data_IF_752932089739
#
_entry.id   IF_752932089739
#
_cell.length_a   1.000
_cell.length_b   1.000
_cell.length_c   1.000
_cell.angle_alpha   90.00
_cell.angle_beta   90.00
_cell.angle_gamma   90.00
#
_symmetry.space_group_name_H-M   'P 1'
#
loop_
_entity.id
_entity.type
_entity.pdbx_description
1 polymer ?
#
# COMPACT_ATOMS: atom_id res chain seq x y z
N UNK A 1 21.22 22.93 -34.40
CA UNK A 1 21.33 23.84 -33.17
C UNK A 1 20.44 23.04 -32.53
N UNK A 2 20.27 21.58 -31.99
CA UNK A 2 19.51 21.10 -30.91
C UNK A 2 20.00 20.26 -30.06
N UNK A 3 21.32 20.29 -29.89
CA UNK A 3 21.99 19.20 -29.08
C UNK A 3 22.70 19.12 -27.72
N UNK A 4 22.39 20.29 -27.14
CA UNK A 4 23.16 20.73 -26.04
C UNK A 4 22.23 20.60 -24.84
N UNK A 5 20.70 20.81 -25.38
CA UNK A 5 19.74 20.53 -23.74
C UNK A 5 19.60 19.17 -23.15
N UNK A 6 19.78 17.97 -24.14
CA UNK A 6 19.86 16.73 -23.62
C UNK A 6 21.00 16.08 -22.93
N UNK A 7 21.88 16.95 -22.67
CA UNK A 7 23.24 16.89 -22.09
C UNK A 7 22.89 16.91 -20.54
N UNK A 8 22.39 18.22 -19.87
CA UNK A 8 22.10 18.64 -18.79
C UNK A 8 20.80 17.83 -18.20
N UNK A 9 20.00 17.33 -19.47
CA UNK A 9 18.73 16.46 -18.31
C UNK A 9 19.68 15.00 -17.71
N UNK A 10 20.48 14.42 -18.66
CA UNK A 10 21.14 13.38 -18.26
C UNK A 10 22.07 13.50 -17.24
N UNK A 11 23.02 14.83 -16.87
CA UNK A 11 23.60 14.93 -16.22
C UNK A 11 22.60 15.41 -14.88
N UNK A 12 21.55 16.03 -14.73
CA UNK A 12 20.93 15.92 -13.42
C UNK A 12 20.22 14.49 -13.05
N UNK A 13 20.10 13.94 -13.94
CA UNK A 13 19.97 12.24 -13.37
C UNK A 13 20.70 11.61 -13.01
N UNK A 14 21.48 11.71 -13.79
CA UNK A 14 22.97 10.87 -13.31
C UNK A 14 23.42 10.98 -11.68
N UNK A 15 23.56 12.91 -11.71
CA UNK A 15 23.79 13.15 -10.07
C UNK A 15 23.47 13.03 -9.13
N UNK A 16 21.67 12.97 -9.68
CA UNK A 16 20.65 12.69 -8.66
C UNK A 16 20.64 10.75 -7.98
N UNK A 17 21.04 10.33 -8.93
CA UNK A 17 21.09 9.03 -8.27
C UNK A 17 22.57 8.31 -8.24
N UNK A 18 23.47 9.19 -8.29
CA UNK A 18 24.96 9.12 -7.15
C UNK A 18 24.38 9.28 -5.79
N UNK A 19 23.48 10.51 -5.59
CA UNK A 19 23.13 11.15 -4.62
C UNK A 19 22.03 9.99 -3.75
N UNK A 20 21.14 9.52 -4.35
CA UNK A 20 20.15 8.63 -3.71
C UNK A 20 21.24 7.06 -3.78
N UNK A 21 21.85 6.69 -4.11
CA UNK A 21 22.75 5.63 -3.58
C UNK A 21 23.01 5.67 -1.95
N UNK A 22 23.37 7.01 -1.62
CA UNK A 22 24.11 7.02 -0.41
C UNK A 22 22.79 7.53 1.26
N UNK A 23 21.68 7.50 0.37
CA UNK A 23 21.12 7.31 1.73
C UNK A 23 20.65 6.04 2.67
N UNK A 24 20.76 6.04 4.09
CA UNK A 24 20.97 4.80 4.52
C UNK A 24 19.64 3.78 4.34
N UNK A 25 19.60 2.67 4.50
CA UNK A 25 18.71 1.26 4.06
C UNK A 25 17.95 1.47 5.48
N UNK A 26 16.50 0.96 4.87
CA UNK A 26 15.65 0.88 5.99
C UNK A 26 15.70 0.22 7.45
N UNK A 27 15.80 0.85 8.41
CA UNK A 27 16.88 -0.06 9.72
C UNK A 27 15.59 -1.02 9.70
N UNK A 28 13.96 -0.91 9.65
CA UNK A 28 13.37 -1.56 9.78
C UNK A 28 13.41 -3.19 8.96
N UNK A 29 14.20 -2.89 7.79
CA UNK A 29 14.68 -4.13 7.17
C UNK A 29 15.76 -4.85 7.44
N UNK A 30 16.54 -3.87 8.41
CA UNK A 30 17.84 -4.90 9.28
C UNK A 30 17.77 -5.32 10.62
N UNK A 31 16.91 -4.66 10.57
CA UNK A 31 16.20 -5.34 12.24
C UNK A 31 15.92 -7.43 11.84
N UNK A 32 16.19 -7.71 13.49
CA UNK A 32 15.48 -8.59 13.39
C UNK A 32 14.03 -8.81 13.91
N UNK A 33 13.35 -9.88 13.88
CA UNK A 33 11.96 -10.03 13.97
C UNK A 33 11.83 -9.38 15.31
N UNK A 34 12.19 -9.77 16.39
CA UNK A 34 11.95 -9.37 18.01
C UNK A 34 12.28 -7.73 18.20
N UNK A 35 13.12 -6.93 17.01
CA UNK A 35 13.43 -6.00 17.03
C UNK A 35 12.50 -4.99 16.35
N UNK A 36 11.66 -5.79 15.20
CA UNK A 36 10.93 -5.09 14.74
C UNK A 36 9.42 -5.16 15.39
N UNK A 37 9.42 -6.11 16.51
CA UNK A 37 8.55 -5.73 17.23
C UNK A 37 8.49 -4.93 18.73
N UNK A 38 9.36 -4.52 19.62
CA UNK A 38 9.91 -3.67 20.39
C UNK A 38 10.58 -2.46 20.26
N UNK A 39 9.91 -2.31 18.28
CA UNK A 39 10.38 -1.06 17.81
C UNK A 39 12.32 -0.69 18.31
N UNK A 40 13.12 -1.41 18.72
CA UNK A 40 14.65 -1.22 19.39
C UNK A 40 15.63 -0.63 17.70
N UNK A 41 15.15 -0.77 16.57
CA UNK A 41 15.52 -0.25 15.31
C UNK A 41 15.07 1.14 15.44
N UNK A 42 14.40 1.82 16.05
CA UNK A 42 13.98 2.76 15.71
C UNK A 42 14.64 4.03 16.84
N UNK A 43 15.48 3.66 18.27
CA UNK A 43 15.89 3.82 19.21
C UNK A 43 17.38 5.00 18.51
N UNK A 44 18.02 4.78 17.56
CA UNK A 44 18.71 5.66 17.16
C UNK A 44 18.21 7.04 16.44
N UNK A 45 17.42 6.88 15.88
CA UNK A 45 17.21 8.62 15.46
C UNK A 45 16.20 8.77 16.20
N UNK A 46 15.65 8.12 17.62
CA UNK A 46 15.18 8.66 19.09
C UNK A 46 16.55 9.58 19.66
N UNK A 47 17.80 8.72 19.44
CA UNK A 47 18.72 9.59 20.46
C UNK A 47 19.27 10.39 19.90
N UNK A 48 19.42 10.83 18.07
CA UNK A 48 19.58 11.82 17.66
C UNK A 48 18.98 13.24 17.91
N UNK A 49 17.28 12.44 17.79
CA UNK A 49 16.69 13.90 17.95
C UNK A 49 16.65 14.48 19.37
N UNK A 50 17.16 13.83 20.46
CA UNK A 50 17.67 13.89 21.52
C UNK A 50 19.01 15.09 21.95
N UNK A 51 19.65 15.30 20.55
CA UNK A 51 21.45 15.85 20.57
C UNK A 51 20.80 16.97 19.61
N UNK A 52 20.27 17.25 18.25
CA UNK A 52 20.40 17.86 17.40
C UNK A 52 18.96 17.53 16.71
N UNK A 53 18.38 18.87 15.84
CA UNK A 53 16.88 18.68 15.10
C UNK A 53 17.47 17.51 13.66
N UNK A 54 16.52 16.94 13.87
CA UNK A 54 16.17 15.95 12.55
C UNK A 54 16.06 16.15 11.44
N UNK A 55 16.76 16.18 10.50
CA UNK A 55 17.11 16.87 8.96
C UNK A 55 16.57 15.55 8.16
N UNK A 56 15.83 15.74 7.12
CA UNK A 56 15.23 14.88 6.20
C UNK A 56 16.04 13.70 5.65
N UNK A 57 17.68 14.21 5.54
CA UNK A 57 18.46 13.17 5.34
C UNK A 57 19.28 12.22 6.62
N UNK A 58 18.89 12.58 7.32
CA UNK A 58 18.40 11.16 8.80
C UNK A 58 17.56 10.21 8.57
N UNK A 59 16.22 10.44 8.16
CA UNK A 59 15.22 10.13 7.96
C UNK A 59 15.86 8.90 6.86
N UNK A 60 14.92 7.63 7.37
CA UNK A 60 15.31 6.65 6.52
C UNK A 60 14.47 6.16 5.16
N UNK A 61 15.31 5.96 3.85
CA UNK A 61 14.22 5.76 2.91
C UNK A 61 13.24 5.02 3.20
N UNK A 62 12.05 4.99 2.78
CA UNK A 62 10.32 4.58 2.60
C UNK A 62 10.82 3.05 1.27
N UNK A 63 10.08 1.94 1.76
CA UNK A 63 10.15 0.81 0.62
C UNK A 63 9.59 1.53 -0.04
N UNK A 64 10.09 0.88 -1.00
CA UNK A 64 9.40 0.84 -2.64
C UNK A 64 7.94 0.30 -2.50
N UNK A 65 7.68 -0.88 -1.46
CA UNK A 65 6.83 -1.71 -1.51
C UNK A 65 5.28 -0.72 -0.84
N UNK A 66 5.98 0.23 0.07
CA UNK A 66 5.51 1.20 1.24
C UNK A 66 4.81 2.58 0.56
N UNK A 67 5.53 2.72 -1.07
CA UNK A 67 5.32 3.99 -1.62
C UNK A 67 3.62 4.02 -1.77
N UNK A 68 3.65 5.25 -1.81
CA UNK A 68 2.21 5.49 -2.65
C UNK A 68 1.84 4.85 -4.36
N UNK A 69 3.17 5.40 -4.77
CA UNK A 69 2.97 4.64 -6.10
C UNK A 69 2.56 2.90 -6.28
N UNK A 70 3.64 2.15 -5.68
CA UNK A 70 3.33 0.75 -5.81
C UNK A 70 1.82 0.20 -5.06
N UNK A 71 0.85 1.08 -4.20
CA UNK A 71 -0.04 0.88 -3.86
C UNK A 71 -0.87 1.15 -4.53
N UNK A 72 -0.93 2.34 -5.79
CA UNK A 72 -2.08 2.77 -6.42
C UNK A 72 -1.71 1.68 -8.16
N UNK A 73 -0.48 1.32 -8.35
CA UNK A 73 -0.33 0.32 -8.85
C UNK A 73 -0.93 -0.78 -8.24
N UNK A 74 -1.10 -1.34 -8.03
CA UNK A 74 -1.65 -2.45 -7.16
C UNK A 74 -3.39 -2.44 -7.34
N UNK A 75 -3.55 -1.26 -6.71
CA UNK A 75 -4.93 -1.04 -6.35
C UNK A 75 -5.60 -1.00 -7.73
N UNK A 76 -4.92 -0.10 -8.63
CA UNK A 76 -5.49 -0.10 -10.14
C UNK A 76 -5.64 -1.32 -11.11
N UNK A 77 -4.28 -2.27 -10.89
CA UNK A 77 -4.14 -3.81 -11.75
C UNK A 77 -5.19 -4.45 -10.99
N UNK A 78 -5.93 -4.43 -9.30
CA UNK A 78 -7.17 -5.26 -9.27
C UNK A 78 -8.24 -4.55 -9.28
N UNK A 79 -8.61 -2.57 -10.16
CA UNK A 79 -9.79 -2.33 -10.45
C UNK A 79 -9.89 -2.72 -12.29
N UNK A 80 -8.63 -2.68 -13.01
CA UNK A 80 -9.13 -3.43 -13.95
C UNK A 80 -9.48 -4.68 -14.17
N UNK A 81 -9.06 -5.42 -13.72
CA UNK A 81 -9.56 -7.09 -13.13
C UNK A 81 -10.74 -7.21 -12.97
N UNK A 82 -11.35 -6.28 -11.93
CA UNK A 82 -12.91 -6.35 -11.32
C UNK A 82 -13.86 -5.68 -12.65
N UNK A 83 -12.76 -4.71 -13.86
CA UNK A 83 -13.53 -3.78 -14.92
C UNK A 83 -13.96 -5.22 -15.88
N UNK A 84 -13.21 -5.66 -16.03
CA UNK A 84 -12.93 -7.21 -17.02
C UNK A 84 -14.22 -7.92 -16.75
N UNK A 85 -14.34 -8.18 -15.20
CA UNK A 85 -14.99 -9.32 -14.88
C UNK A 85 -16.48 -9.28 -15.31
N UNK A 86 -16.71 -7.53 -14.45
CA UNK A 86 -18.10 -6.84 -14.72
C UNK A 86 -18.62 -6.81 -16.07
N UNK A 87 -17.71 -6.63 -17.03
CA UNK A 87 -17.77 -6.27 -18.30
C UNK A 87 -18.64 -7.97 -19.16
N UNK A 88 -17.75 -8.80 -18.44
CA UNK A 88 -17.98 -10.25 -18.83
C UNK A 88 -19.52 -10.87 -18.36
N UNK A 89 -19.44 -10.21 -17.23
CA UNK A 89 -21.15 -10.33 -16.32
C UNK A 89 -22.08 -9.65 -17.38
N UNK A 90 -21.83 -8.73 -17.78
CA UNK A 90 -22.93 -8.24 -18.41
C UNK A 90 -23.06 -8.44 -19.98
N UNK A 91 -22.16 -9.02 -20.65
CA UNK A 91 -22.09 -9.70 -21.96
C UNK A 91 -22.91 -11.05 -21.91
N UNK A 92 -22.69 -12.46 -20.40
CA UNK A 92 -23.18 -13.30 -20.41
C UNK A 92 -24.83 -12.68 -20.02
N UNK A 93 -25.15 -11.77 -19.16
CA UNK A 93 -26.43 -11.41 -18.83
C UNK A 93 -27.34 -10.93 -19.67
N UNK A 94 -26.47 -10.26 -21.08
CA UNK A 94 -27.04 -9.64 -22.56
C UNK A 94 -27.54 -10.97 -23.50
N UNK A 95 -26.69 -11.50 -23.41
CA UNK A 95 -26.65 -13.19 -24.05
C UNK A 95 -28.06 -13.94 -23.20
N UNK A 96 -28.20 -14.18 -22.29
CA UNK A 96 -29.51 -15.01 -21.52
C UNK A 96 -30.29 -14.26 -21.84
N UNK A 97 -30.80 -12.54 -21.87
CA UNK A 97 -31.79 -11.86 -22.02
C UNK A 97 -32.51 -11.92 -23.56
N UNK A 98 -31.66 -12.21 -24.60
CA UNK A 98 -31.48 -12.72 -26.07
C UNK A 98 -32.44 -13.68 -26.56
N UNK A 99 -32.00 -14.83 -25.30
CA UNK A 99 -32.29 -16.06 -25.59
C UNK A 99 -34.17 -16.20 -24.74
N UNK A 100 -34.18 -14.95 -24.29
CA UNK A 100 -35.11 -15.02 -23.42
C UNK A 100 -36.70 -14.12 -24.24
N UNK A 101 -35.97 -13.66 -25.25
CA UNK A 101 -37.33 -12.60 -26.14
C UNK A 101 -37.52 -11.57 -25.54
N UNK A 102 -36.65 -10.87 -24.93
CA UNK A 102 -36.85 -9.45 -24.35
C UNK A 102 -36.60 -8.74 -25.00
N UNK A 103 -37.44 -7.88 -25.47
CA UNK A 103 -37.10 -6.81 -26.54
C UNK A 103 -36.91 -5.57 -25.58
N UNK A 104 -35.60 -5.47 -24.66
CA UNK A 104 -35.27 -4.14 -23.98
C UNK A 104 -33.84 -3.76 -24.77
N UNK A 105 -33.99 -2.50 -25.42
CA UNK A 105 -32.96 -1.49 -25.88
C UNK A 105 -32.20 -1.46 -24.78
N UNK A 106 -30.61 -1.17 -25.16
CA UNK A 106 -29.65 -1.58 -24.37
C UNK A 106 -29.57 -0.29 -23.26
N UNK A 107 -29.62 -0.22 -22.28
CA UNK A 107 -29.42 0.68 -20.84
C UNK A 107 -27.91 0.59 -21.07
N UNK A 108 -27.14 1.51 -21.29
CA UNK A 108 -25.80 1.65 -20.86
C UNK A 108 -26.14 1.66 -19.42
N UNK A 109 -25.75 0.41 -18.38
CA UNK A 109 -25.74 0.25 -17.31
C UNK A 109 -24.29 0.53 -16.63
N UNK A 110 -24.32 1.72 -15.64
CA UNK A 110 -23.35 2.53 -15.45
C UNK A 110 -22.18 1.42 -14.72
N UNK A 111 -20.70 1.35 -14.60
CA UNK A 111 -19.95 0.64 -13.81
C UNK A 111 -19.80 0.65 -12.40
N UNK A 112 -20.91 -0.11 -12.19
CA UNK A 112 -21.46 -0.61 -10.51
C UNK A 112 -20.33 -1.12 -9.92
N UNK A 113 -18.86 -0.66 -9.38
CA UNK A 113 -18.13 -0.86 -8.48
C UNK A 113 -18.23 -0.81 -7.62
N UNK A 114 -17.76 -1.92 -6.12
CA UNK A 114 -18.41 -1.72 -4.52
C UNK A 114 -16.61 -1.31 -5.34
N UNK A 115 -16.77 -0.66 -4.69
CA UNK A 115 -15.01 0.19 -4.35
C UNK A 115 -14.65 -0.74 -2.58
N UNK A 116 -15.48 -0.57 -2.11
CA UNK A 116 -15.34 -1.12 -0.54
C UNK A 116 -14.47 -2.59 -0.30
N UNK A 117 -15.11 -3.14 -1.76
CA UNK A 117 -14.62 -4.79 -1.92
C UNK A 117 -13.29 -4.63 -2.37
N UNK A 118 -12.53 -3.64 -3.45
CA UNK A 118 -11.68 -3.65 -3.66
C UNK A 118 -10.74 -3.23 -2.82
N UNK A 119 -10.80 -2.32 -2.27
CA UNK A 119 -10.31 -1.58 -0.76
C UNK A 119 -10.08 -3.08 -0.10
N UNK A 120 -10.84 -3.31 0.92
CA UNK A 120 -10.82 -4.73 1.73
C UNK A 120 -9.92 -6.15 1.08
N UNK A 121 -9.68 -6.01 -0.50
CA UNK A 121 -8.77 -6.70 -0.82
C UNK A 121 -7.52 -6.60 -0.71
N UNK A 122 -7.72 -5.28 -1.00
CA UNK A 122 -5.96 -4.74 -0.89
C UNK A 122 -5.58 -4.41 0.64
N UNK A 123 -6.37 -4.20 1.49
CA UNK A 123 -6.05 -3.38 2.70
C UNK A 123 -6.18 -4.65 3.99
N UNK A 124 -7.19 -5.60 3.42
CA UNK A 124 -6.99 -6.42 4.72
C UNK A 124 -6.02 -7.45 5.06
N UNK A 125 -4.89 -7.62 4.72
CA UNK A 125 -3.86 -7.84 5.40
C UNK A 125 -3.02 -7.04 6.02
N UNK A 126 -3.03 -5.96 5.68
CA UNK A 126 -2.39 -4.20 6.78
C UNK A 126 -3.40 -4.34 7.96
N UNK A 127 -4.77 -4.69 7.86
CA UNK A 127 -5.53 -4.83 9.24
C UNK A 127 -5.69 -5.40 10.00
N UNK A 128 -5.41 -6.87 9.52
CA UNK A 128 -5.98 -8.16 10.32
C UNK A 128 -4.62 -8.32 11.36
N UNK A 129 -3.09 -7.80 11.23
CA UNK A 129 -2.56 -8.06 12.21
C UNK A 129 -3.16 -7.16 13.59
N UNK A 130 -3.12 -5.91 12.99
CA UNK A 130 -3.55 -5.08 14.01
C UNK A 130 -4.71 -4.97 14.67
N UNK A 131 -5.71 -6.10 14.59
CA UNK A 131 -7.51 -6.17 14.86
C UNK A 131 -7.21 -7.50 15.67
N UNK A 132 -6.43 -8.09 15.25
CA UNK A 132 -5.92 -9.40 15.84
C UNK A 132 -5.19 -9.00 17.22
N UNK A 133 -4.20 -8.46 17.40
CA UNK A 133 -3.73 -7.82 18.63
C UNK A 133 -4.48 -6.93 19.52
N UNK A 134 -5.46 -6.49 18.94
CA UNK A 134 -6.41 -5.93 19.83
C UNK A 134 -7.16 -6.93 20.21
N UNK A 135 -7.67 -7.96 19.62
CA UNK A 135 -8.45 -9.13 20.41
C UNK A 135 -7.49 -9.65 21.40
N UNK A 136 -6.32 -10.13 21.01
CA UNK A 136 -5.62 -10.46 22.22
C UNK A 136 -5.77 -9.59 23.59
N UNK A 137 -5.17 -8.18 23.27
CA UNK A 137 -4.74 -7.32 24.02
C UNK A 137 -6.54 -7.15 24.98
N UNK A 138 -7.98 -6.57 24.50
CA UNK A 138 -8.96 -7.49 25.21
C UNK A 138 -9.23 -8.66 25.65
N UNK A 139 -8.80 -9.90 25.11
CA UNK A 139 -8.57 -10.87 26.31
C UNK A 139 -7.56 -11.44 27.28
N UNK A 140 -6.40 -10.29 27.00
CA UNK A 140 -5.52 -9.73 28.80
C UNK A 140 -6.48 -9.03 29.70
N UNK A 141 -7.24 -8.29 28.95
CA UNK A 141 -7.76 -7.55 30.05
C UNK A 141 -9.29 -7.69 30.98
N UNK A 142 -9.23 -9.07 30.30
CA UNK A 142 -10.64 -9.55 30.75
C UNK A 142 -9.79 -10.88 31.68
N UNK A 143 -8.61 -11.47 31.33
CA UNK A 143 -7.93 -12.36 32.44
C UNK A 143 -7.78 -11.17 33.43
N UNK A 144 -7.77 -10.12 33.74
CA UNK A 144 -6.98 -9.18 34.89
C UNK A 144 -7.54 -9.65 36.20
N UNK A 145 -9.35 -9.65 35.89
CA UNK A 145 -10.00 -9.94 37.20
C UNK A 145 -9.94 -11.33 37.48
N UNK A 146 -9.38 -12.16 36.87
CA UNK A 146 -9.58 -13.61 37.22
C UNK A 146 -8.38 -13.55 38.10
N UNK A 147 -7.23 -12.80 37.51
CA UNK A 147 -5.88 -12.89 38.35
C UNK A 147 -6.17 -12.21 40.05
N UNK A 148 -6.81 -11.69 39.78
CA UNK A 148 -7.17 -10.88 41.00
C UNK A 148 -7.88 -11.40 41.97
N UNK A 149 -8.97 -12.59 41.92
CA UNK A 149 -9.31 -13.30 43.09
C UNK A 149 -8.15 -14.31 43.77
#
# INVERSE_FOLDING_TARGET
MNDDETIDVKKTADADADNEQQKKPLAKMTASFFSRLTFSWYSPLTYLGRKRPIILSDIWRIRKQESSFYNYQLFQKKLDKFREEYEQQQQQQRRNSYNVGADKKPKHRLFKVNIVKIIWSTLKYYFLPGSFAKIVNDFFVFANPMVLK
#
